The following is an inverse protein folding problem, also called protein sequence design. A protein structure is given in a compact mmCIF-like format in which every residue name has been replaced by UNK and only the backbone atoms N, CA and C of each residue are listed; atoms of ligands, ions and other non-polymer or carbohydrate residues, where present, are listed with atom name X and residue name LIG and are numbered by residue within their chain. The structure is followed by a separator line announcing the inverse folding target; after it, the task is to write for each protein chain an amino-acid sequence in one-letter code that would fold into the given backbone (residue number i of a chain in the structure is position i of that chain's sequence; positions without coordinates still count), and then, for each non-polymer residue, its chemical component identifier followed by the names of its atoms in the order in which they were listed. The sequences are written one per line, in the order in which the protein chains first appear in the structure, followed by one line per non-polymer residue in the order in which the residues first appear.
data_IF_126839120183
#
_entry.id   IF_126839120183
#
_cell.length_a   1.000
_cell.length_b   1.000
_cell.length_c   1.000
_cell.angle_alpha   90.00
_cell.angle_beta   90.00
_cell.angle_gamma   90.00
#
_symmetry.space_group_name_H-M   'P 1'
#
loop_
_entity.id
_entity.type
_entity.pdbx_description
1 polymer ?
#
# COMPACT_ATOMS: atom_id res chain seq x y z
N UNK A 1 10.79 6.59 -57.76
CA UNK A 1 10.88 6.90 -56.16
C UNK A 1 9.43 7.04 -55.53
N UNK A 2 9.63 5.78 -54.89
CA UNK A 2 8.35 5.64 -54.15
C UNK A 2 8.47 5.99 -52.74
N UNK A 3 7.47 7.46 -52.03
CA UNK A 3 7.63 8.47 -50.82
C UNK A 3 6.51 7.09 -50.00
N UNK A 4 6.97 6.32 -49.20
CA UNK A 4 6.21 5.61 -48.27
C UNK A 4 6.04 6.98 -47.18
N UNK A 5 4.20 7.49 -47.15
CA UNK A 5 4.16 7.94 -45.84
C UNK A 5 4.59 7.27 -44.48
N UNK A 6 4.90 8.15 -43.70
CA UNK A 6 4.89 7.61 -42.38
C UNK A 6 3.63 6.91 -41.60
N UNK A 7 3.78 5.61 -41.07
CA UNK A 7 2.24 5.54 -40.72
C UNK A 7 2.16 5.87 -38.85
N UNK A 8 1.11 6.84 -38.95
CA UNK A 8 0.49 7.10 -38.37
C UNK A 8 0.30 6.49 -36.60
N UNK A 9 1.33 6.12 -35.69
CA UNK A 9 1.31 5.31 -34.59
C UNK A 9 -0.30 6.44 -33.80
N UNK A 10 -1.25 4.93 -33.97
CA UNK A 10 -2.19 5.44 -33.24
C UNK A 10 -1.30 5.74 -31.93
N UNK A 11 -2.21 7.14 -31.03
CA UNK A 11 -1.68 7.40 -29.78
C UNK A 11 -3.00 6.79 -28.73
N UNK A 12 -2.47 5.44 -28.62
CA UNK A 12 -3.72 5.27 -27.49
C UNK A 12 -3.27 5.98 -26.34
N UNK A 13 -4.29 6.76 -26.35
CA UNK A 13 -4.24 7.60 -24.77
C UNK A 13 -4.57 6.45 -24.00
N UNK A 14 -3.54 7.01 -22.47
CA UNK A 14 -3.22 6.24 -21.74
C UNK A 14 -4.48 6.20 -20.97
N UNK A 15 -4.73 4.90 -19.90
CA UNK A 15 -6.09 4.64 -19.80
C UNK A 15 -6.32 5.55 -18.43
N UNK A 16 -7.29 6.10 -18.14
CA UNK A 16 -7.50 7.25 -17.18
C UNK A 16 -8.22 6.46 -15.99
N UNK A 17 -6.84 6.57 -14.79
CA UNK A 17 -6.78 5.88 -13.63
C UNK A 17 -8.20 6.06 -12.99
N UNK A 18 -8.71 7.35 -12.98
CA UNK A 18 -10.24 7.52 -12.25
C UNK A 18 -11.33 6.29 -12.82
N UNK A 19 -11.30 6.63 -14.35
CA UNK A 19 -12.10 5.42 -14.91
C UNK A 19 -11.92 4.00 -14.42
N UNK A 20 -10.81 4.08 -14.60
CA UNK A 20 -10.28 2.42 -13.52
C UNK A 20 -10.99 2.56 -12.34
N UNK A 21 -10.53 3.00 -11.30
CA UNK A 21 -10.54 3.41 -9.99
C UNK A 21 -12.27 3.44 -9.63
N UNK A 22 -13.61 4.20 -10.65
CA UNK A 22 -14.40 3.77 -10.30
C UNK A 22 -15.27 2.71 -11.25
N UNK A 23 -14.60 2.24 -11.63
CA UNK A 23 -15.02 0.59 -12.35
C UNK A 23 -14.69 -0.54 -11.50
N UNK A 24 -13.49 -0.11 -10.61
CA UNK A 24 -13.72 -1.01 -9.18
C UNK A 24 -14.96 -2.07 -8.61
N UNK A 25 -14.28 -3.32 -8.99
CA UNK A 25 -15.64 -4.21 -8.13
C UNK A 25 -15.91 -3.90 -6.51
N UNK A 26 -16.94 -4.11 -6.66
CA UNK A 26 -17.63 -3.83 -5.23
C UNK A 26 -18.35 -4.29 -4.86
N UNK A 27 -19.16 -5.92 -5.33
CA UNK A 27 -19.67 -6.65 -5.43
C UNK A 27 -18.68 -8.03 -5.18
N UNK A 28 -18.61 -8.66 -3.88
CA UNK A 28 -18.11 -9.98 -3.88
C UNK A 28 -19.13 -10.93 -4.85
N UNK A 29 -19.95 -11.14 -4.73
CA UNK A 29 -20.77 -11.69 -6.14
C UNK A 29 -20.03 -11.86 -7.23
N UNK A 30 -20.05 -10.38 -7.41
CA UNK A 30 -19.41 -10.35 -8.95
C UNK A 30 -17.80 -10.79 -8.89
N UNK A 31 -16.94 -10.75 -7.62
CA UNK A 31 -15.90 -10.93 -7.72
C UNK A 31 -15.71 -12.67 -7.90
N UNK A 32 -16.53 -13.61 -6.96
CA UNK A 32 -16.28 -14.65 -7.27
C UNK A 32 -16.97 -15.27 -8.86
N UNK A 33 -17.99 -14.59 -9.33
CA UNK A 33 -18.21 -14.75 -10.39
C UNK A 33 -17.07 -14.51 -11.65
N UNK A 34 -16.20 -13.61 -11.66
CA UNK A 34 -15.35 -12.86 -12.56
C UNK A 34 -14.03 -14.50 -12.38
N UNK A 35 -13.91 -14.80 -11.25
CA UNK A 35 -12.50 -15.74 -10.82
C UNK A 35 -12.78 -17.36 -10.60
N UNK A 36 -14.57 -17.55 -11.46
CA UNK A 36 -14.73 -18.61 -11.44
C UNK A 36 -15.20 -19.25 -10.38
N UNK A 37 -15.94 -18.52 -9.43
CA UNK A 37 -16.06 -19.54 -8.03
C UNK A 37 -17.23 -19.02 -7.38
N UNK A 38 -18.41 -19.13 -8.29
CA UNK A 38 -19.89 -18.70 -7.68
C UNK A 38 -20.08 -19.83 -6.67
N UNK A 39 -19.94 -20.76 -6.63
CA UNK A 39 -20.38 -22.05 -5.43
C UNK A 39 -19.64 -20.94 -4.26
N UNK A 40 -18.68 -20.52 -3.76
CA UNK A 40 -18.43 -19.88 -2.43
C UNK A 40 -18.97 -18.97 -2.12
N UNK A 41 -20.25 -18.41 -3.23
CA UNK A 41 -21.73 -17.18 -2.77
C UNK A 41 -22.21 -17.27 -0.95
N UNK A 42 -22.40 -18.94 -0.89
CA UNK A 42 -22.74 -19.04 0.92
C UNK A 42 -22.05 -19.10 1.46
N UNK A 43 -20.32 -19.00 1.46
CA UNK A 43 -19.57 -18.83 2.29
C UNK A 43 -19.38 -17.42 2.36
N UNK A 44 -20.00 -16.41 2.15
CA UNK A 44 -19.80 -15.10 2.02
C UNK A 44 -20.55 -14.47 3.40
N UNK A 45 -19.76 -13.42 3.42
CA UNK A 45 -20.66 -13.03 5.49
C UNK A 45 -22.39 -12.04 5.27
N UNK A 46 -23.32 -12.01 5.44
CA UNK A 46 -24.58 -11.49 5.49
C UNK A 46 -24.15 -10.07 5.37
N UNK A 47 -23.27 -9.25 5.65
CA UNK A 47 -22.88 -8.35 5.62
C UNK A 47 -21.31 -7.89 5.70
N UNK A 48 -20.49 -6.61 5.22
CA UNK A 48 -19.50 -6.23 5.15
C UNK A 48 -18.69 -5.92 6.36
N UNK A 49 -19.46 -6.62 7.69
CA UNK A 49 -18.89 -5.41 8.97
C UNK A 49 -18.62 -4.60 8.62
N UNK A 50 -18.67 -2.89 8.47
CA UNK A 50 -18.83 -2.38 7.96
C UNK A 50 -17.42 -1.66 7.70
N UNK A 51 -16.70 -2.54 6.52
CA UNK A 51 -15.68 -2.56 5.61
C UNK A 51 -16.22 -3.19 4.32
N UNK A 52 -16.42 -2.30 3.74
CA UNK A 52 -17.08 -3.04 2.19
C UNK A 52 -15.82 -3.54 1.35
N UNK A 53 -16.22 -4.25 0.47
CA UNK A 53 -15.38 -4.61 -0.71
C UNK A 53 -15.00 -3.66 -1.56
N UNK A 54 -13.74 -3.45 -2.09
CA UNK A 54 -12.74 -2.89 -3.29
C UNK A 54 -12.24 -3.67 -4.02
N UNK A 55 -11.87 -3.72 -5.64
CA UNK A 55 -11.13 -4.05 -5.49
C UNK A 55 -10.96 -3.92 -7.18
N UNK A 56 -10.02 -3.13 -7.92
CA UNK A 56 -9.69 -2.86 -9.17
C UNK A 56 -9.38 -4.36 -10.36
N UNK A 57 -10.17 -4.20 -11.49
CA UNK A 57 -10.34 -5.03 -12.20
C UNK A 57 -8.81 -5.57 -12.92
N UNK A 58 -7.98 -4.66 -13.08
CA UNK A 58 -6.57 -5.20 -13.01
C UNK A 58 -6.06 -6.16 -11.93
N UNK A 59 -6.50 -5.90 -10.91
CA UNK A 59 -5.61 -6.49 -9.95
C UNK A 59 -6.68 -8.27 -9.92
N UNK A 60 -7.85 -8.15 -9.92
CA UNK A 60 -8.93 -9.31 -10.33
C UNK A 60 -8.24 -9.71 -11.24
N UNK A 61 -8.15 -9.51 -12.60
CA UNK A 61 -7.50 -10.23 -13.54
C UNK A 61 -5.94 -10.60 -13.52
N UNK A 62 -5.25 -11.08 -12.03
CA UNK A 62 -4.15 -11.53 -12.20
C UNK A 62 -4.40 -12.64 -11.11
N UNK A 63 -5.52 -12.47 -10.57
CA UNK A 63 -5.94 -13.86 -10.00
C UNK A 63 -6.12 -15.06 -10.34
N UNK A 64 -5.81 -16.64 -10.04
CA UNK A 64 -5.95 -17.40 -10.62
C UNK A 64 -7.57 -18.50 -10.78
N UNK A 65 -8.04 -17.94 -12.29
CA UNK A 65 -9.33 -18.84 -12.41
C UNK A 65 -9.51 -19.98 -11.59
N UNK A 66 -10.63 -20.34 -10.94
CA UNK A 66 -11.10 -21.76 -10.45
C UNK A 66 -10.36 -22.39 -8.77
N UNK A 67 -9.15 -20.86 -8.28
CA UNK A 67 -8.31 -21.07 -7.34
C UNK A 67 -8.88 -20.28 -5.71
N UNK A 68 -9.75 -21.00 -4.98
CA UNK A 68 -10.38 -20.47 -3.91
C UNK A 68 -8.86 -20.18 -2.44
N UNK A 69 -7.84 -20.34 -2.91
CA UNK A 69 -6.96 -20.29 -2.23
C UNK A 69 -5.97 -19.16 -3.03
N UNK A 70 -6.32 -18.57 -4.32
CA UNK A 70 -5.95 -17.81 -4.59
C UNK A 70 -4.94 -16.31 -3.81
N UNK A 71 -3.75 -16.48 -3.64
CA UNK A 71 -3.35 -15.43 -2.04
C UNK A 71 -3.66 -13.75 -2.57
N UNK A 72 -3.85 -13.41 -3.83
CA UNK A 72 -4.55 -12.03 -4.42
C UNK A 72 -6.23 -11.70 -3.88
N UNK A 73 -6.67 -13.07 -4.44
CA UNK A 73 -8.06 -13.53 -3.88
C UNK A 73 -8.32 -13.10 -2.38
N UNK A 74 -7.99 -14.00 -1.50
CA UNK A 74 -7.47 -13.85 0.14
C UNK A 74 -7.19 -12.61 0.68
N UNK A 75 -6.59 -11.97 -0.18
CA UNK A 75 -6.36 -10.74 0.55
C UNK A 75 -7.47 -9.27 0.78
N UNK A 76 -8.53 -9.81 -0.23
CA UNK A 76 -9.55 -8.87 -0.51
C UNK A 76 -11.57 -9.36 -0.74
N UNK A 77 -10.94 -10.35 -0.55
CA UNK A 77 -12.48 -11.42 -0.29
C UNK A 77 -13.15 -11.55 1.18
N UNK A 78 -14.21 -10.73 1.59
CA UNK A 78 -14.65 -10.95 2.67
C UNK A 78 -14.95 -11.92 3.43
N UNK A 79 -14.55 -12.38 4.60
CA UNK A 79 -14.86 -13.74 4.99
C UNK A 79 -15.59 -13.53 6.52
N UNK A 80 -15.95 -14.88 6.69
CA UNK A 80 -16.87 -14.83 8.35
C UNK A 80 -16.15 -15.31 9.08
N UNK A 81 -14.83 -15.36 9.34
CA UNK A 81 -14.05 -15.35 10.42
C UNK A 81 -13.76 -13.45 10.45
N UNK A 82 -13.96 -12.65 10.01
CA UNK A 82 -13.56 -11.73 10.07
C UNK A 82 -15.06 -11.17 11.30
N UNK A 83 -16.04 -11.52 11.41
CA UNK A 83 -17.02 -11.20 12.51
C UNK A 83 -16.24 -11.52 13.83
N UNK A 84 -15.71 -12.37 13.71
CA UNK A 84 -15.01 -12.71 15.04
C UNK A 84 -14.39 -12.42 16.32
N UNK A 85 -14.38 -12.43 17.65
CA UNK A 85 -14.05 -11.21 18.37
C UNK A 85 -12.68 -12.10 19.14
N UNK A 86 -11.94 -11.84 18.61
CA UNK A 86 -10.48 -12.05 18.98
C UNK A 86 -9.92 -11.57 19.82
N UNK A 87 -9.30 -12.43 21.47
CA UNK A 87 -8.50 -11.73 22.19
C UNK A 87 -6.94 -11.07 21.88
N UNK A 88 -7.09 -9.68 22.13
CA UNK A 88 -5.52 -9.21 21.97
C UNK A 88 -5.70 -8.45 20.48
N UNK A 89 -6.39 -8.63 19.58
CA UNK A 89 -8.01 -7.85 18.41
C UNK A 89 -7.91 -6.42 18.84
N UNK A 90 -7.94 -5.16 18.58
CA UNK A 90 -8.03 -4.13 18.98
C UNK A 90 -8.58 -3.29 17.37
N UNK A 91 -9.37 -2.42 18.12
CA UNK A 91 -9.93 -0.96 16.71
C UNK A 91 -8.66 -0.54 16.47
N UNK A 92 -8.02 0.21 17.15
CA UNK A 92 -6.83 0.84 17.13
C UNK A 92 -5.89 0.33 17.70
N UNK A 93 -5.36 -0.84 16.76
CA UNK A 93 -3.98 -1.39 16.69
C UNK A 93 -2.78 -1.15 16.81
N UNK A 94 -2.34 0.06 16.54
CA UNK A 94 -0.86 0.68 16.38
C UNK A 94 -1.33 1.93 17.45
N UNK A 95 -2.23 2.37 17.85
CA UNK A 95 -2.24 3.48 18.50
C UNK A 95 -2.33 4.82 17.88
N UNK A 96 -2.79 4.87 16.57
CA UNK A 96 -2.68 5.73 15.97
C UNK A 96 -3.70 7.09 16.04
N UNK A 97 -4.32 6.63 17.21
CA UNK A 97 -5.64 7.98 17.68
C UNK A 97 -4.64 8.47 19.25
N UNK A 98 -3.57 7.49 19.47
CA UNK A 98 -2.67 8.24 20.89
C UNK A 98 -1.66 9.29 20.03
N UNK A 99 -1.27 8.93 18.59
CA UNK A 99 0.17 9.72 18.47
C UNK A 99 -0.46 11.12 17.55
N UNK A 100 -1.66 11.58 17.73
CA UNK A 100 -2.11 12.26 17.36
C UNK A 100 -1.71 14.03 17.25
N UNK A 101 -1.07 14.50 16.59
CA UNK A 101 -0.34 15.66 17.22
C UNK A 101 -0.89 17.29 16.60
N UNK A 102 -1.07 16.52 15.37
CA UNK A 102 -2.65 18.12 14.82
C UNK A 102 -3.75 17.32 13.65
N UNK A 103 -4.75 17.71 13.45
CA UNK A 103 -5.75 16.98 11.95
C UNK A 103 -4.70 16.48 10.99
N UNK A 104 -4.90 15.46 11.45
CA UNK A 104 -4.34 14.75 10.07
C UNK A 104 -2.56 14.32 10.27
N UNK A 105 -2.25 14.85 11.63
CA UNK A 105 -0.61 14.78 11.47
C UNK A 105 -0.49 13.54 12.84
N UNK A 106 0.09 12.68 12.65
CA UNK A 106 0.62 11.42 13.62
C UNK A 106 2.14 11.56 13.37
N UNK A 107 2.99 11.97 15.23
CA UNK A 107 4.46 12.14 15.18
C UNK A 107 4.95 11.32 16.10
N UNK A 108 4.93 10.00 16.07
CA UNK A 108 5.34 8.50 16.66
C UNK A 108 7.28 8.43 16.80
N UNK A 109 7.66 9.55 16.10
CA UNK A 109 8.96 8.87 15.86
C UNK A 109 9.95 10.25 15.63
N UNK A 110 11.44 10.30 15.83
CA UNK A 110 12.07 11.74 15.91
C UNK A 110 12.30 12.09 14.75
N UNK A 111 12.21 12.86 14.30
CA UNK A 111 13.05 13.07 12.57
C UNK A 111 11.99 13.15 11.96
N UNK A 112 10.51 12.66 12.39
CA UNK A 112 9.67 12.20 10.97
C UNK A 112 8.35 12.25 11.17
N UNK A 113 7.38 12.78 10.45
CA UNK A 113 5.95 13.09 10.58
C UNK A 113 5.22 12.32 10.01
N UNK A 114 4.25 11.41 10.03
CA UNK A 114 3.30 10.72 9.00
C UNK A 114 2.06 11.67 8.59
N UNK A 115 1.39 11.76 7.56
CA UNK A 115 0.20 12.71 6.98
C UNK A 115 -0.60 11.58 6.82
N UNK A 116 -1.92 12.11 7.74
CA UNK A 116 -3.17 11.26 6.82
C UNK A 116 -3.66 12.08 5.46
N UNK A 117 -3.11 11.70 4.59
CA UNK A 117 -3.56 12.61 3.32
C UNK A 117 -4.53 12.15 2.65
N UNK A 118 -4.97 10.90 2.71
CA UNK A 118 -6.64 10.74 2.18
C UNK A 118 -7.30 9.19 3.36
N UNK A 119 -8.44 9.21 3.32
CA UNK A 119 -9.07 7.94 3.77
C UNK A 119 -9.81 7.54 2.76
N UNK A 120 -9.23 7.56 1.44
CA UNK A 120 -9.84 6.69 0.51
C UNK A 120 -8.55 5.42 -0.10
N UNK A 121 -9.30 4.33 -0.51
CA UNK A 121 -8.19 3.41 -1.21
C UNK A 121 -8.65 2.79 -2.36
N UNK A 122 -7.49 2.51 -3.00
CA UNK A 122 -8.38 1.62 -4.50
C UNK A 122 -8.83 0.73 -4.37
N UNK A 123 -8.31 -0.18 -3.16
CA UNK A 123 -8.29 -1.21 -3.02
C UNK A 123 -8.42 -1.94 -1.17
N UNK A 124 -9.69 -1.83 -1.04
CA UNK A 124 -9.64 -2.54 0.33
C UNK A 124 -9.14 -3.66 1.17
N UNK A 125 -7.96 -3.91 1.84
CA UNK A 125 -7.43 -5.11 2.04
C UNK A 125 -8.03 -5.31 3.20
N UNK A 126 -8.32 -6.87 3.26
CA UNK A 126 -8.99 -7.33 4.40
C UNK A 126 -8.09 -7.01 5.59
N UNK A 127 -6.34 -7.59 5.96
CA UNK A 127 -5.46 -7.10 6.88
C UNK A 127 -5.34 -5.58 7.21
N UNK A 128 -5.92 -4.79 6.80
CA UNK A 128 -5.91 -3.31 7.16
C UNK A 128 -6.07 -2.84 8.64
N UNK A 129 -5.02 -2.81 9.02
CA UNK A 129 -5.18 -2.55 10.63
C UNK A 129 -5.56 -1.36 10.30
N UNK A 130 -5.64 0.06 9.62
CA UNK A 130 -6.68 1.34 9.94
C UNK A 130 -8.09 0.95 9.28
N UNK A 131 -8.74 -0.39 9.14
CA UNK A 131 -10.10 -0.38 8.84
C UNK A 131 -11.37 0.34 9.92
N UNK A 132 -10.95 0.47 10.81
CA UNK A 132 -11.69 1.02 11.98
C UNK A 132 -11.43 2.88 12.22
N UNK A 133 -10.03 3.23 11.76
CA UNK A 133 -9.39 4.81 11.26
C UNK A 133 -10.90 5.70 11.21
N UNK A 134 -10.99 6.70 12.12
CA UNK A 134 -12.08 8.02 11.86
C UNK A 134 -11.35 8.83 10.99
N UNK A 135 -11.42 7.87 9.34
CA UNK A 135 -10.73 9.19 8.52
C UNK A 135 -11.46 10.22 8.23
N UNK A 136 -12.80 10.43 8.37
CA UNK A 136 -14.21 11.59 8.67
C UNK A 136 -13.84 13.33 9.10
N UNK A 137 -12.84 12.86 10.05
CA UNK A 137 -12.42 13.30 10.96
C UNK A 137 -10.89 14.16 10.99
N UNK A 138 -9.64 12.86 10.00
CA UNK A 138 -8.64 13.10 9.94
C UNK A 138 -7.74 13.08 8.79
N UNK A 139 -8.19 14.06 7.63
CA UNK A 139 -7.91 14.18 6.85
C UNK A 139 -6.99 15.40 6.20
N UNK A 140 -5.52 15.47 6.84
CA UNK A 140 -5.05 16.57 6.43
C UNK A 140 -5.10 17.38 5.22
N UNK A 141 -5.70 16.69 3.52
CA UNK A 141 -5.44 17.16 2.57
C UNK A 141 -7.36 18.07 2.67
N UNK A 142 -8.00 18.00 3.49
CA UNK A 142 -9.30 18.72 3.73
C UNK A 142 -9.02 20.20 4.31
N UNK A 143 -7.63 20.35 4.66
CA UNK A 143 -7.74 21.62 5.51
C UNK A 143 -6.61 22.45 4.93
N UNK A 144 -6.45 22.16 3.26
CA UNK A 144 -5.51 22.11 2.34
C UNK A 144 -3.83 22.71 3.02
N UNK A 145 -3.68 21.00 3.73
CA UNK A 145 -2.60 21.01 4.61
C UNK A 145 -2.02 22.17 5.34
N UNK A 146 -2.75 23.47 5.73
CA UNK A 146 -2.14 24.55 6.25
C UNK A 146 -1.92 24.08 7.95
N UNK A 147 -2.84 23.34 8.50
CA UNK A 147 -2.31 22.81 9.93
C UNK A 147 -0.89 21.85 9.86
N UNK A 148 -0.89 20.85 8.86
CA UNK A 148 0.49 20.52 9.20
C UNK A 148 1.72 20.76 8.39
N UNK A 149 1.53 21.98 7.35
CA UNK A 149 3.19 22.47 6.97
C UNK A 149 2.89 23.41 8.11
N UNK A 150 2.02 24.11 8.85
CA UNK A 150 2.47 25.49 10.12
C UNK A 150 3.49 24.47 11.07
N UNK A 151 2.94 23.12 11.49
CA UNK A 151 3.35 22.13 12.91
C UNK A 151 4.63 21.86 12.07
N UNK A 152 4.91 21.07 10.52
CA UNK A 152 6.33 20.91 10.52
C UNK A 152 7.20 21.89 10.50
N UNK A 153 6.30 23.31 9.90
CA UNK A 153 7.41 24.67 9.81
C UNK A 153 7.64 24.85 11.21
N UNK A 154 7.18 24.49 12.28
CA UNK A 154 7.31 24.73 13.59
C UNK A 154 8.44 24.16 14.63
N UNK A 155 8.61 22.68 14.06
CA UNK A 155 9.26 21.72 14.42
C UNK A 155 10.51 21.36 13.60
N UNK A 156 11.34 21.95 13.47
CA UNK A 156 12.84 21.70 12.91
C UNK A 156 13.19 20.36 13.34
N UNK A 157 12.70 19.80 14.11
CA UNK A 157 13.53 18.36 13.79
C UNK A 157 12.97 17.44 13.13
N UNK A 158 11.43 18.01 12.23
CA UNK A 158 10.93 17.35 11.24
C UNK A 158 11.70 17.07 9.82
N UNK A 159 12.75 16.06 9.73
CA UNK A 159 13.30 16.14 8.21
C UNK A 159 12.90 15.17 7.23
N UNK A 160 11.83 14.72 7.70
CA UNK A 160 11.20 13.69 6.72
C UNK A 160 9.24 13.55 6.61
N UNK A 161 8.96 13.79 6.09
CA UNK A 161 7.24 13.52 5.95
C UNK A 161 6.82 12.27 4.93
N UNK A 162 6.18 11.56 5.94
CA UNK A 162 5.35 10.32 5.07
C UNK A 162 4.15 10.42 4.99
N UNK A 163 3.68 10.36 3.52
CA UNK A 163 2.28 10.55 2.79
C UNK A 163 1.77 8.96 3.47
N UNK A 164 0.70 8.90 4.13
CA UNK A 164 -0.26 7.58 4.12
C UNK A 164 -1.51 8.05 4.32
N UNK A 165 -2.43 7.23 5.11
CA UNK A 165 -4.02 7.58 5.78
C UNK A 165 -4.53 6.02 4.70
N UNK A 166 -5.15 6.41 3.81
CA UNK A 166 -5.85 5.05 3.12
C UNK A 166 -4.98 5.03 2.17
N UNK A 167 -4.62 5.75 1.04
CA UNK A 167 -3.42 5.55 0.32
C UNK A 167 -3.58 6.96 -0.18
N UNK A 168 -2.34 7.85 -0.21
CA UNK A 168 -1.97 8.89 -0.81
C UNK A 168 -2.57 9.29 -1.80
N UNK A 169 -1.98 8.41 -2.93
CA UNK A 169 -2.03 8.61 -4.76
C UNK A 169 -3.62 8.56 -5.01
N UNK A 170 -4.41 8.35 -4.36
CA UNK A 170 -5.84 8.46 -4.55
C UNK A 170 -5.68 9.92 -4.35
N UNK A 171 -5.26 10.90 -4.61
CA UNK A 171 -5.43 12.21 -4.51
C UNK A 171 -5.28 12.51 -5.81
N UNK A 172 -5.70 13.99 -6.22
CA UNK A 172 -5.25 14.22 -8.05
C UNK A 172 -3.83 14.56 -7.10
N UNK A 173 -3.07 14.72 -8.50
CA UNK A 173 -1.64 14.94 -8.66
C UNK A 173 -1.14 16.69 -8.09
N UNK A 174 -2.68 17.64 -8.77
CA UNK A 174 -2.08 18.63 -8.10
C UNK A 174 -2.48 18.96 -6.44
N UNK A 175 -3.39 17.87 -5.70
CA UNK A 175 -3.07 18.12 -4.32
C UNK A 175 -2.26 17.86 -3.93
N UNK A 176 -1.43 17.06 -4.72
CA UNK A 176 0.20 16.35 -3.58
C UNK A 176 1.10 17.77 -4.21
N UNK A 177 0.92 18.70 -5.26
CA UNK A 177 1.91 19.64 -5.46
C UNK A 177 1.79 20.72 -4.38
N UNK A 178 0.32 21.04 -4.44
CA UNK A 178 -0.24 21.76 -3.14
C UNK A 178 0.67 21.55 -1.76
N UNK A 179 1.25 20.46 -1.36
CA UNK A 179 1.80 20.29 -0.07
C UNK A 179 2.97 19.82 -0.61
N UNK A 180 3.64 19.70 -1.86
CA UNK A 180 5.11 19.85 -1.82
C UNK A 180 5.49 21.34 -2.22
N UNK A 181 4.74 21.76 -2.58
CA UNK A 181 5.19 23.28 -2.74
C UNK A 181 5.81 23.99 -1.50
N UNK A 182 4.59 23.57 -0.59
CA UNK A 182 4.93 24.00 0.99
C UNK A 182 5.76 23.67 1.83
N UNK A 183 6.03 22.02 1.81
CA UNK A 183 7.24 21.44 2.28
C UNK A 183 8.69 21.91 1.26
N UNK A 184 8.99 22.36 0.64
CA UNK A 184 9.51 22.78 -0.49
C UNK A 184 10.45 24.16 0.05
N UNK A 185 9.54 25.25 0.85
CA UNK A 185 9.48 25.76 1.48
C UNK A 185 10.86 26.05 2.52
N UNK A 186 10.60 24.77 3.59
CA UNK A 186 10.42 24.25 4.54
C UNK A 186 12.53 23.67 4.45
N UNK A 187 13.59 24.57 4.70
CA UNK A 187 14.76 24.45 4.67
C UNK A 187 15.45 22.83 5.35
N UNK A 188 14.64 22.35 6.56
CA UNK A 188 14.69 21.30 7.06
C UNK A 188 14.77 19.56 6.78
N UNK A 189 13.10 20.55 6.00
CA UNK A 189 13.10 18.87 5.33
C UNK A 189 13.71 18.68 4.52
N UNK A 190 13.92 17.38 3.89
CA UNK A 190 14.88 16.82 3.16
C UNK A 190 14.31 15.67 2.67
N UNK A 191 13.40 14.65 2.83
CA UNK A 191 12.86 14.13 2.42
C UNK A 191 10.95 14.01 2.46
N UNK A 192 10.56 13.33 1.34
CA UNK A 192 9.30 12.56 1.00
C UNK A 192 9.46 11.07 1.07
N UNK A 193 8.38 10.81 1.94
CA UNK A 193 8.05 9.17 1.73
C UNK A 193 6.42 8.72 1.55
N UNK A 194 6.26 8.24 0.25
CA UNK A 194 4.83 7.89 0.01
C UNK A 194 5.05 6.54 0.27
N UNK A 195 4.21 6.15 1.38
CA UNK A 195 3.47 4.89 1.40
C UNK A 195 1.99 4.42 0.60
N UNK A 196 2.16 3.64 -0.58
CA UNK A 196 1.12 3.40 -1.14
C UNK A 196 0.74 2.13 -1.57
N UNK A 197 0.05 1.48 -1.86
CA UNK A 197 -0.52 0.16 -2.64
C UNK A 197 -1.17 0.20 -4.08
N UNK A 198 -0.87 1.66 -4.21
CA UNK A 198 -1.74 2.18 -5.93
C UNK A 198 -0.66 1.63 -7.17
N UNK A 199 0.29 1.89 -7.38
CA UNK A 199 1.47 1.31 -8.25
C UNK A 199 0.91 -0.12 -8.20
N UNK A 200 1.07 -0.92 -7.48
CA UNK A 200 0.34 -2.44 -7.23
C UNK A 200 -0.82 -2.83 -7.65
N UNK A 201 -2.23 -1.98 -7.30
CA UNK A 201 -3.43 -2.43 -7.73
C UNK A 201 -4.03 -1.71 -8.61
N UNK A 202 -3.57 -0.66 -9.06
CA UNK A 202 -4.06 0.19 -10.21
C UNK A 202 -2.83 1.06 -11.15
N UNK A 203 -1.80 0.35 -11.33
CA UNK A 203 -0.60 0.82 -11.98
C UNK A 203 -1.07 2.72 -12.95
N UNK A 204 -1.96 2.33 -13.67
CA UNK A 204 -2.74 3.36 -14.11
C UNK A 204 -2.39 4.89 -13.74
N UNK A 205 -2.38 4.51 -12.31
CA UNK A 205 -2.35 6.17 -11.35
C UNK A 205 -1.05 6.59 -11.75
N UNK A 206 0.13 6.09 -12.22
CA UNK A 206 1.28 6.26 -12.46
C UNK A 206 1.53 6.79 -13.83
N UNK A 207 0.50 7.79 -13.96
CA UNK A 207 -0.13 8.68 -15.17
C UNK A 207 1.55 9.47 -15.66
N UNK A 208 1.41 10.37 -17.38
CA UNK A 208 2.29 11.40 -16.91
C UNK A 208 2.39 12.50 -16.13
N UNK A 209 1.31 13.11 -15.36
CA UNK A 209 1.37 14.37 -14.65
C UNK A 209 1.62 13.83 -13.39
N UNK A 210 1.61 12.27 -13.25
CA UNK A 210 2.12 12.28 -11.92
C UNK A 210 3.79 12.06 -11.73
N UNK A 211 3.95 11.35 -13.16
CA UNK A 211 5.47 11.33 -13.15
C UNK A 211 6.40 12.77 -13.17
N UNK A 212 5.77 13.58 -13.83
CA UNK A 212 6.10 15.22 -14.14
C UNK A 212 6.01 15.23 -12.85
N UNK A 213 4.90 15.77 -12.24
CA UNK A 213 5.09 16.12 -10.90
C UNK A 213 6.19 15.41 -9.85
N UNK A 214 6.06 13.84 -9.80
CA UNK A 214 7.08 13.46 -9.03
C UNK A 214 8.89 13.98 -9.14
N UNK A 215 9.09 14.02 -10.24
CA UNK A 215 10.24 14.45 -11.15
C UNK A 215 10.67 15.66 -10.78
N UNK A 216 9.86 16.82 -10.65
CA UNK A 216 9.99 18.09 -9.81
C UNK A 216 10.10 18.33 -8.71
N UNK A 217 9.67 17.55 -7.63
CA UNK A 217 9.78 17.21 -5.85
C UNK A 217 11.51 17.75 -5.88
N UNK A 218 11.83 18.53 -5.18
CA UNK A 218 13.12 19.11 -4.78
C UNK A 218 13.58 18.00 -3.83
N UNK A 219 12.94 17.48 -2.99
CA UNK A 219 13.49 16.55 -2.16
C UNK A 219 13.35 15.45 -2.40
N UNK A 220 14.56 14.29 -1.39
CA UNK A 220 14.61 12.88 -1.69
C UNK A 220 13.29 12.02 -1.87
N UNK A 221 13.21 11.46 -2.36
CA UNK A 221 11.76 10.42 -3.04
C UNK A 221 11.82 9.41 -2.47
N UNK A 222 11.26 8.84 -1.86
CA UNK A 222 11.18 7.63 -1.03
C UNK A 222 9.98 6.84 -1.58
N UNK A 223 9.69 6.02 -2.39
CA UNK A 223 8.27 5.47 -2.41
C UNK A 223 7.82 3.66 -1.79
N UNK A 224 7.34 3.74 -0.68
CA UNK A 224 7.25 2.53 -0.38
C UNK A 224 5.72 1.78 -0.86
N UNK A 225 6.38 0.49 -1.68
CA UNK A 225 5.11 0.14 -1.77
C UNK A 225 4.40 -1.38 -0.80
N UNK A 226 3.24 -1.90 -1.45
CA UNK A 226 2.64 -2.71 -0.54
C UNK A 226 2.56 -3.37 -1.36
N UNK A 227 2.88 -4.34 -1.41
CA UNK A 227 2.55 -6.16 -1.94
C UNK A 227 3.14 -7.14 -0.96
N UNK A 228 2.11 -8.36 -1.07
CA UNK A 228 2.62 -9.65 -0.05
C UNK A 228 2.86 -10.45 -0.85
N UNK A 229 2.69 -10.59 -2.04
CA UNK A 229 2.78 -11.82 -3.32
C UNK A 229 3.72 -11.38 -4.87
N UNK A 230 4.14 -12.71 -4.79
CA UNK A 230 4.56 -12.31 -6.50
C UNK A 230 3.93 -11.68 -7.53
N UNK A 231 2.26 -12.77 -7.25
CA UNK A 231 1.56 -12.19 -8.04
C UNK A 231 0.86 -11.28 -8.78
N UNK A 232 1.48 -10.23 -7.54
CA UNK A 232 0.61 -8.98 -7.95
C UNK A 232 1.17 -8.20 -8.92
N UNK A 233 2.38 -8.60 -9.27
CA UNK A 233 3.42 -8.01 -10.39
C UNK A 233 3.25 -8.82 -11.56
N UNK A 234 2.90 -7.64 -12.62
CA UNK A 234 2.12 -8.09 -14.46
C UNK A 234 3.04 -6.94 -14.68
N UNK A 235 3.41 -7.35 -16.14
CA UNK A 235 3.98 -5.87 -17.12
C UNK A 235 3.35 -4.55 -17.00
N UNK A 236 2.10 -4.07 -16.51
CA UNK A 236 1.36 -3.18 -16.09
C UNK A 236 2.23 -2.42 -14.47
N UNK A 237 2.13 -2.96 -13.63
CA UNK A 237 2.83 -2.74 -12.54
C UNK A 237 4.40 -2.56 -12.71
N UNK A 238 5.02 -3.68 -13.62
CA UNK A 238 6.62 -3.04 -13.90
C UNK A 238 6.87 -1.90 -14.82
N UNK A 239 6.23 -1.25 -15.82
CA UNK A 239 5.66 -0.81 -16.03
C UNK A 239 5.71 0.63 -14.93
N UNK A 240 4.91 0.76 -14.27
CA UNK A 240 4.62 1.99 -13.12
C UNK A 240 5.88 2.30 -12.24
N UNK A 241 6.85 0.99 -11.67
CA UNK A 241 7.88 0.51 -11.03
C UNK A 241 9.01 1.28 -11.90
N UNK A 242 8.92 1.14 -13.15
CA UNK A 242 9.85 1.81 -13.84
C UNK A 242 10.14 3.38 -13.53
N UNK A 243 8.72 3.83 -14.37
CA UNK A 243 8.26 4.80 -14.15
C UNK A 243 8.44 5.65 -13.09
N UNK A 244 8.70 5.20 -11.89
CA UNK A 244 9.02 5.96 -10.67
C UNK A 244 10.25 5.84 -10.41
N UNK A 245 10.98 5.13 -10.78
CA UNK A 245 12.30 5.23 -10.71
C UNK A 245 12.66 6.25 -11.43
N UNK A 246 12.51 6.08 -13.25
CA UNK A 246 12.80 7.29 -13.54
C UNK A 246 12.72 8.70 -13.32
N UNK A 247 11.74 9.28 -12.66
CA UNK A 247 11.07 10.04 -11.80
C UNK A 247 11.98 10.50 -11.24
N UNK A 248 13.29 9.63 -10.33
CA UNK A 248 14.15 10.26 -9.37
C UNK A 248 13.45 9.46 -7.51
N UNK A 249 12.67 8.33 -8.01
CA UNK A 249 12.00 7.54 -6.63
C UNK A 249 13.13 6.58 -6.45
N UNK A 250 13.38 6.55 -4.54
CA UNK A 250 13.91 5.22 -4.46
C UNK A 250 12.74 4.54 -4.09
N UNK A 251 12.66 3.08 -4.85
CA UNK A 251 11.40 2.16 -4.26
C UNK A 251 11.70 1.35 -3.41
N UNK A 252 10.97 0.87 -2.62
CA UNK A 252 10.93 -0.10 -1.28
C UNK A 252 9.44 -0.72 -1.18
N UNK A 253 9.55 -2.10 -0.68
CA UNK A 253 8.47 -2.88 -0.26
C UNK A 253 8.30 -2.82 0.88
N UNK A 254 7.02 -2.66 1.46
CA UNK A 254 6.71 -3.41 3.00
C UNK A 254 5.80 -4.64 2.62
N UNK A 255 5.96 -5.59 2.86
CA UNK A 255 5.03 -6.62 3.09
C UNK A 255 4.40 -7.25 4.77
N UNK A 256 3.08 -7.69 4.76
CA UNK A 256 2.56 -8.16 5.43
C UNK A 256 2.74 -9.85 6.01
N UNK A 257 2.96 -10.29 6.75
CA UNK A 257 3.08 -11.79 6.70
C UNK A 257 1.46 -12.10 7.19
N UNK A 258 1.20 -13.01 6.19
CA UNK A 258 -0.37 -12.90 6.13
C UNK A 258 -0.41 -15.26 6.10
N UNK A 259 -1.44 -15.55 6.98
CA UNK A 259 -1.35 -17.07 6.89
C UNK A 259 -1.90 -17.13 5.83
N UNK A 260 -1.87 -17.94 4.88
CA UNK A 260 -2.89 -18.56 3.97
C UNK A 260 -2.60 -17.72 2.21
N UNK A 261 -1.32 -17.02 2.61
CA UNK A 261 -1.11 -16.04 1.60
C UNK A 261 0.28 -15.88 1.19
N UNK A 262 1.25 -15.46 2.19
CA UNK A 262 2.62 -15.91 1.91
C UNK A 262 3.49 -15.94 3.34
N UNK A 263 2.61 -17.35 4.13
CA UNK A 263 3.40 -17.71 5.20
C UNK A 263 4.43 -18.97 5.05
N UNK A 264 4.66 -19.16 3.84
CA UNK A 264 5.98 -20.05 3.56
C UNK A 264 7.23 -19.22 2.89
N UNK A 265 8.41 -19.99 3.18
CA UNK A 265 9.53 -19.11 2.87
C UNK A 265 10.07 -19.36 0.95
N UNK A 266 9.23 -20.01 0.20
CA UNK A 266 9.56 -20.21 -1.31
C UNK A 266 8.93 -19.20 -1.74
N UNK A 267 7.25 -18.71 -1.49
CA UNK A 267 6.49 -17.19 -1.45
C UNK A 267 6.86 -16.61 -1.06
N UNK A 268 7.62 -16.30 0.03
CA UNK A 268 8.53 -14.37 0.64
C UNK A 268 9.61 -14.64 -0.49
N UNK A 269 10.28 -15.50 -0.40
CA UNK A 269 11.60 -15.28 -1.68
C UNK A 269 11.19 -15.25 -3.17
N UNK A 270 10.05 -15.60 -3.59
CA UNK A 270 10.00 -15.55 -5.06
C UNK A 270 9.14 -14.03 -5.17
N UNK A 271 8.77 -13.32 -3.81
CA UNK A 271 8.28 -12.15 -3.88
C UNK A 271 9.53 -11.43 -3.66
N UNK A 272 10.66 -11.50 -2.72
CA UNK A 272 11.70 -10.26 -3.14
C UNK A 272 12.38 -10.34 -4.17
N UNK A 273 12.79 -11.59 -4.90
CA UNK A 273 13.11 -11.56 -6.36
C UNK A 273 12.36 -10.98 -7.08
N UNK A 274 11.29 -11.57 -7.10
CA UNK A 274 10.01 -10.29 -8.41
C UNK A 274 10.18 -9.15 -7.72
N UNK A 275 10.33 -8.52 -6.50
CA UNK A 275 10.64 -6.85 -6.40
C UNK A 275 12.02 -6.64 -6.75
N UNK A 276 13.22 -7.15 -6.69
CA UNK A 276 14.12 -6.85 -6.99
C UNK A 276 14.61 -7.02 -8.73
N UNK A 277 13.68 -7.44 -9.64
CA UNK A 277 13.62 -7.73 -10.63
C UNK A 277 13.17 -6.90 -10.97
N UNK A 278 12.01 -5.94 -10.26
CA UNK A 278 11.36 -5.07 -11.22
C UNK A 278 12.28 -3.05 -10.20
N UNK A 279 13.17 -3.52 -9.65
CA UNK A 279 14.08 -2.32 -9.17
C UNK A 279 13.46 -2.01 -7.86
N UNK A 280 13.15 -2.76 -7.16
CA UNK A 280 12.31 -2.46 -5.46
C UNK A 280 12.94 -3.62 -4.65
N UNK A 281 13.10 -2.44 -3.94
CA UNK A 281 14.15 -3.22 -2.76
C UNK A 281 13.39 -4.10 -1.36
N UNK A 282 13.19 -4.98 -1.44
CA UNK A 282 12.65 -5.51 0.30
C UNK A 282 13.07 -5.09 1.46
N UNK A 283 12.10 -4.27 1.98
CA UNK A 283 12.06 -3.17 3.16
C UNK A 283 11.78 -4.13 4.52
N UNK A 284 10.94 -3.87 4.84
CA UNK A 284 10.10 -4.67 5.69
C UNK A 284 9.00 -5.96 5.49
N UNK A 285 8.96 -6.77 6.22
CA UNK A 285 7.97 -7.80 6.34
C UNK A 285 7.43 -7.44 8.00
N UNK A 286 6.17 -7.30 7.82
CA UNK A 286 5.68 -6.72 9.58
C UNK A 286 5.13 -7.93 9.64
N UNK A 287 4.83 -8.04 10.89
CA UNK A 287 4.12 -9.04 11.68
C UNK A 287 2.83 -8.30 11.29
N UNK A 288 1.43 -9.39 11.56
CA UNK A 288 0.02 -8.87 11.46
C UNK A 288 -0.15 -7.65 12.36
N UNK A 289 -0.33 -6.75 12.43
CA UNK A 289 -1.12 -5.41 13.44
C UNK A 289 -2.68 -5.96 13.85
N UNK A 290 -2.77 -6.80 15.00
CA UNK A 290 -3.93 -7.06 16.29
C UNK A 290 -4.73 -6.30 15.78
N UNK A 291 -5.50 -6.21 14.45
CA UNK A 291 -7.26 -5.48 14.21
C UNK A 291 -8.12 -5.95 14.33
N UNK A 292 -8.86 -5.88 14.69
CA UNK A 292 -10.31 -6.49 14.97
C UNK A 292 -10.66 -6.97 13.31
N UNK A 293 -10.95 -7.79 13.00
CA UNK A 293 -11.50 -8.37 11.82
C UNK A 293 -10.26 -9.17 11.02
N UNK A 294 -9.40 -9.51 11.45
CA UNK A 294 -7.64 -9.64 10.64
C UNK A 294 -7.45 -10.87 11.93
N UNK A 295 -7.94 -11.29 12.52
CA UNK A 295 -7.13 -12.41 13.42
C UNK A 295 -7.02 -13.64 12.26
N UNK A 296 -7.62 -13.89 11.40
CA UNK A 296 -7.58 -15.23 10.52
C UNK A 296 -6.40 -14.99 9.78
N UNK A 297 -5.38 -14.02 9.87
CA UNK A 297 -4.56 -13.49 8.70
C UNK A 297 -3.15 -14.17 9.65
N UNK A 298 -3.66 -14.33 11.35
CA UNK A 298 -1.83 -14.17 12.07
C UNK A 298 -1.31 -15.54 11.92
N UNK A 299 0.22 -14.98 12.16
CA UNK A 299 1.02 -16.20 11.64
C UNK A 299 1.86 -15.93 12.85
N UNK A 300 1.90 -16.79 14.12
CA UNK A 300 3.18 -17.08 15.25
C UNK A 300 4.55 -16.44 14.84
N UNK A 301 4.87 -15.46 16.24
CA UNK A 301 6.57 -15.32 16.40
C UNK A 301 7.76 -16.04 15.70
N UNK A 302 7.57 -17.46 16.30
CA UNK A 302 7.96 -19.04 16.21
C UNK A 302 8.39 -19.29 14.66
N UNK A 303 7.00 -19.33 13.94
CA UNK A 303 6.82 -19.33 12.69
C UNK A 303 7.16 -17.98 11.89
N UNK A 304 7.26 -17.23 12.43
CA UNK A 304 7.59 -15.94 11.45
C UNK A 304 9.30 -15.57 11.56
N UNK A 305 10.11 -16.19 12.58
CA UNK A 305 11.52 -15.79 12.69
C UNK A 305 11.90 -17.51 12.33
N UNK A 306 11.55 -18.44 11.80
CA UNK A 306 11.70 -19.87 11.33
C UNK A 306 11.40 -19.00 9.80
N UNK A 307 10.56 -18.38 9.06
CA UNK A 307 10.57 -18.16 7.52
C UNK A 307 11.71 -17.22 6.93
N UNK A 308 11.63 -16.24 7.81
CA UNK A 308 12.72 -15.58 8.17
C UNK A 308 14.41 -16.17 7.93
N UNK A 309 14.38 -16.71 8.89
CA UNK A 309 15.73 -18.03 8.52
C UNK A 309 16.07 -18.64 7.76
N UNK A 310 14.72 -19.62 7.21
CA UNK A 310 14.61 -19.72 5.74
C UNK A 310 15.10 -19.37 4.24
N UNK A 311 14.54 -18.06 4.70
CA UNK A 311 15.08 -17.19 4.02
C UNK A 311 16.23 -16.62 3.52
N UNK A 312 16.84 -16.72 4.92
CA UNK A 312 18.67 -15.90 4.62
C UNK A 312 19.53 -17.29 4.32
N UNK A 313 18.58 -18.31 4.22
CA UNK A 313 19.74 -19.62 3.97
C UNK A 313 18.95 -19.84 2.11
N UNK A 314 18.47 -19.09 1.72
CA UNK A 314 18.21 -19.06 -0.08
C UNK A 314 18.52 -17.76 -0.62
N UNK A 315 18.71 -16.69 0.02
CA UNK A 315 18.55 -15.18 -0.70
C UNK A 315 19.79 -14.62 -0.24
N UNK A 316 20.52 -13.44 -1.39
CA UNK A 316 21.09 -12.85 -0.57
C UNK A 316 21.12 -11.67 0.52
N UNK A 317 21.72 -11.34 1.35
CA UNK A 317 20.83 -10.42 2.84
C UNK A 317 20.27 -9.61 2.15
N UNK A 318 20.55 -8.74 1.10
CA UNK A 318 19.61 -7.48 0.67
C UNK A 318 19.02 -8.09 -0.10
N UNK A 319 18.56 -8.90 0.27
CA UNK A 319 17.16 -9.87 -0.68
C UNK A 319 16.03 -9.80 1.01
N UNK A 320 16.49 -10.09 1.72
CA UNK A 320 15.87 -10.52 2.98
C UNK A 320 15.24 -9.08 3.99
N UNK A 321 13.88 -8.86 3.31
CA UNK A 321 13.49 -8.23 4.17
C UNK A 321 13.82 -8.27 6.33
N UNK A 322 13.70 -6.90 6.66
CA UNK A 322 13.56 -6.72 8.11
C UNK A 322 12.49 -7.28 8.80
N UNK A 323 12.46 -8.48 9.35
CA UNK A 323 11.16 -8.94 10.25
C UNK A 323 10.94 -7.81 11.19
N UNK A 324 9.24 -7.06 11.82
CA UNK A 324 9.16 -6.24 12.36
C UNK A 324 8.00 -6.57 13.04
N UNK A 325 7.74 -5.64 14.17
CA UNK A 325 5.92 -5.15 14.49
C UNK A 325 6.23 -4.01 15.01
N UNK A 326 4.90 -3.51 14.47
CA UNK A 326 4.38 -1.87 15.02
C UNK A 326 4.19 -1.88 16.68
N UNK A 327 4.83 -1.55 17.40
CA UNK A 327 4.63 -1.46 19.27
C UNK A 327 4.08 -0.34 19.85
N UNK A 328 3.03 0.21 19.78
CA UNK A 328 2.61 1.43 20.18
C UNK A 328 3.31 1.96 21.43
N UNK A 329 4.01 3.03 21.40
CA UNK A 329 4.98 4.28 22.56
C UNK A 329 6.57 3.41 22.05
N UNK A 330 6.78 2.25 21.19
CA UNK A 330 8.13 2.27 21.09
C UNK A 330 8.87 3.66 20.10
N UNK A 331 9.88 3.94 20.35
CA UNK A 331 10.76 4.78 19.05
C UNK A 331 10.80 4.70 17.92
N UNK A 332 11.05 3.03 17.08
CA UNK A 332 11.03 2.58 16.36
C UNK A 332 10.08 1.37 15.86
N UNK A 333 9.62 0.77 14.89
CA UNK A 333 9.31 -0.51 14.68
C UNK A 333 10.26 -1.46 15.33
N UNK A 334 9.69 -2.69 16.19
CA UNK A 334 10.72 -3.54 16.84
C UNK A 334 10.96 -4.49 15.90
N UNK A 335 11.82 -4.52 15.53
CA UNK A 335 12.67 -5.76 15.59
C UNK A 335 12.13 -7.11 15.94
N UNK A 336 12.17 -8.02 15.06
CA UNK A 336 11.83 -9.46 16.08
C UNK A 336 12.77 -10.45 15.69
#
# INVERSE_FOLDING_TARGET
MITGSPASRLSHAAPDWRAAWRDAVTDPLELLSMVGLPHLAAALPADDAGFAMRVPRGFVARMTHGDARDPLLLQVLPQLAEAEDVPGFSRDAVGDLAARDAQGLLHKYQGRALLIASGSCAVNCRYCFRRHFPYGEEIAAAGAWRLALAHVAADTSIEELILSGGDPLSLATGKLAELTDGLSALPHVRRLRIHTRLPVVLPERIDDAFTQWLEAVPLQKVVVLHANHANEFDGDVDDACRRLRDAGATLLNQSVLLAGVNDDAETLSALSERLFATGVLPYYLHQLDRVQGAAHFEVDDARALALVQAMRERLPGYLVPRLVREEQGEPSKTPL
#
